data_IF_944691215507
#
_entry.id   IF_944691215507
#
_cell.length_a   1.000
_cell.length_b   1.000
_cell.length_c   1.000
_cell.angle_alpha   90.00
_cell.angle_beta   90.00
_cell.angle_gamma   90.00
#
_symmetry.space_group_name_H-M   'P 1'
#
loop_
_entity.id
_entity.type
_entity.pdbx_description
1 polymer ?
#
# COMPACT_ATOMS: atom_id res chain seq x y z
N UNK A 1 19.22 -18.06 -15.82
CA UNK A 1 17.88 -17.63 -15.72
C UNK A 1 17.26 -17.77 -14.40
N UNK A 2 17.64 -16.50 -13.22
CA UNK A 2 17.66 -16.17 -11.82
C UNK A 2 16.46 -16.74 -11.60
N UNK A 3 15.20 -15.52 -12.71
CA UNK A 3 13.66 -15.65 -12.89
C UNK A 3 13.18 -17.33 -12.64
N UNK A 4 14.02 -17.82 -13.12
CA UNK A 4 13.41 -19.17 -13.34
C UNK A 4 12.94 -19.45 -11.54
N UNK A 5 13.90 -19.63 -10.91
CA UNK A 5 13.76 -20.30 -9.37
C UNK A 5 13.13 -19.36 -8.64
N UNK A 6 12.64 -18.02 -8.96
CA UNK A 6 11.87 -16.97 -8.30
C UNK A 6 11.12 -17.63 -7.34
N UNK A 7 10.60 -17.59 -6.02
CA UNK A 7 9.57 -17.99 -5.09
C UNK A 7 8.79 -16.79 -4.64
N UNK A 8 7.51 -17.04 -5.11
CA UNK A 8 6.38 -15.72 -4.56
C UNK A 8 7.15 -15.42 -2.84
N UNK A 9 6.83 -14.06 -2.30
CA UNK A 9 6.55 -13.32 -0.95
C UNK A 9 6.14 -14.33 -0.62
N UNK A 10 6.60 -14.31 1.13
CA UNK A 10 5.93 -15.04 1.89
C UNK A 10 4.88 -13.96 2.63
N UNK A 11 3.80 -13.86 2.97
CA UNK A 11 2.52 -12.95 3.61
C UNK A 11 1.28 -13.44 4.93
N UNK A 12 1.75 -12.82 5.55
CA UNK A 12 0.80 -13.64 6.88
C UNK A 12 0.43 -12.24 7.11
N UNK A 13 -0.83 -12.13 7.90
CA UNK A 13 -1.76 -10.92 8.29
C UNK A 13 -1.87 -11.25 9.48
N UNK A 14 -1.92 -10.07 10.99
CA UNK A 14 -1.99 -10.41 12.15
C UNK A 14 -3.47 -10.28 12.57
N UNK A 15 -4.08 -10.97 13.09
CA UNK A 15 -5.07 -10.72 13.80
C UNK A 15 -6.30 -11.74 12.83
N UNK A 16 -7.72 -11.87 13.01
CA UNK A 16 -8.48 -12.54 12.34
C UNK A 16 -8.91 -11.67 11.14
N UNK A 17 -9.48 -12.77 10.08
CA UNK A 17 -9.83 -12.19 8.53
C UNK A 17 -10.94 -11.65 8.15
N UNK A 18 -11.55 -11.63 9.58
CA UNK A 18 -12.78 -11.08 9.62
C UNK A 18 -12.61 -9.77 11.14
N UNK A 19 -13.05 -8.37 10.92
CA UNK A 19 -12.95 -7.46 11.40
C UNK A 19 -14.04 -6.31 11.65
N UNK A 20 -14.29 -5.96 13.08
CA UNK A 20 -15.12 -5.02 13.13
C UNK A 20 -15.17 -3.69 13.28
N UNK A 21 -15.50 -2.58 13.02
CA UNK A 21 -15.29 -1.24 13.56
C UNK A 21 -16.15 -0.47 13.39
N UNK A 22 -16.04 0.80 14.13
CA UNK A 22 -17.28 1.97 13.94
C UNK A 22 -16.43 2.80 12.66
N UNK A 23 -16.97 3.54 11.91
CA UNK A 23 -17.01 4.34 11.30
C UNK A 23 -16.25 5.80 11.32
N UNK A 24 -15.20 6.18 11.48
CA UNK A 24 -14.22 7.59 11.81
C UNK A 24 -12.79 6.64 12.60
N UNK A 25 -13.60 5.24 13.18
CA UNK A 25 -12.55 4.83 14.53
C UNK A 25 -10.91 3.97 13.34
N UNK A 26 -9.75 4.56 13.67
CA UNK A 26 -8.81 3.79 13.01
C UNK A 26 -8.68 2.24 12.95
N UNK A 27 -8.70 1.40 11.71
CA UNK A 27 -8.50 -0.21 12.49
C UNK A 27 -6.92 -0.48 11.67
N UNK A 28 -6.47 -0.84 12.87
CA UNK A 28 -4.66 -1.42 12.69
C UNK A 28 -4.37 -2.35 12.26
N UNK A 29 -3.77 -2.37 10.89
CA UNK A 29 -3.51 -3.44 9.83
C UNK A 29 -1.80 -4.01 10.38
N UNK A 30 -1.64 -5.00 10.53
CA UNK A 30 -0.15 -5.30 10.82
C UNK A 30 -0.35 -6.59 9.86
N UNK A 31 0.94 -6.34 9.23
CA UNK A 31 1.18 -7.50 7.88
C UNK A 31 2.76 -7.80 7.84
N UNK A 32 3.22 -9.30 7.88
CA UNK A 32 4.03 -9.61 8.00
C UNK A 32 4.70 -9.88 6.27
N UNK A 33 5.83 -9.60 6.13
CA UNK A 33 6.13 -9.89 4.15
C UNK A 33 7.81 -10.18 4.36
N UNK A 34 8.20 -11.36 3.68
CA UNK A 34 9.19 -12.01 3.71
C UNK A 34 9.44 -12.28 2.08
N UNK A 35 10.54 -12.09 1.50
CA UNK A 35 11.03 -12.32 0.33
C UNK A 35 12.44 -13.69 0.42
N UNK A 36 11.83 -15.01 0.36
CA UNK A 36 12.94 -15.79 1.05
C UNK A 36 14.14 -15.74 0.47
N UNK A 37 14.39 -15.64 -1.37
CA UNK A 37 15.17 -15.87 -2.09
C UNK A 37 15.94 -14.26 -2.61
N UNK A 38 15.05 -13.53 -1.79
CA UNK A 38 15.30 -12.10 -2.54
C UNK A 38 15.91 -11.61 -3.79
N UNK A 39 14.53 -12.29 -5.10
CA UNK A 39 14.59 -12.18 -6.27
C UNK A 39 13.40 -12.06 -7.07
N UNK A 40 13.15 -10.64 -7.63
CA UNK A 40 14.48 -10.06 -8.20
C UNK A 40 14.88 -9.16 -7.01
N UNK A 41 16.20 -8.91 -7.06
CA UNK A 41 16.98 -8.11 -5.72
C UNK A 41 16.37 -6.97 -6.13
N UNK A 42 16.29 -6.10 -5.04
CA UNK A 42 16.38 -4.58 -4.89
C UNK A 42 17.12 -3.67 -5.40
N UNK A 43 17.34 -2.89 -6.45
CA UNK A 43 17.98 -2.13 -6.47
C UNK A 43 18.05 -0.72 -5.57
N UNK A 44 19.20 -0.47 -5.26
CA UNK A 44 19.04 0.90 -4.62
C UNK A 44 18.94 2.12 -5.68
N UNK A 45 18.33 2.61 -5.75
CA UNK A 45 18.46 3.94 -6.66
C UNK A 45 19.31 4.92 -5.61
N UNK A 46 20.39 5.34 -6.35
CA UNK A 46 21.80 6.05 -5.91
C UNK A 46 21.09 7.11 -6.54
N UNK A 47 21.16 8.31 -5.72
CA UNK A 47 19.97 9.22 -6.09
C UNK A 47 21.05 9.87 -7.08
N UNK A 48 21.05 10.11 -8.38
CA UNK A 48 21.98 11.45 -9.01
C UNK A 48 21.15 12.57 -8.78
N UNK A 49 21.22 13.66 -8.46
CA UNK A 49 20.82 14.90 -8.22
C UNK A 49 19.92 15.27 -9.39
N UNK A 50 18.65 15.66 -9.22
CA UNK A 50 18.24 16.02 -11.07
C UNK A 50 18.74 17.07 -11.15
N UNK A 51 19.78 16.59 -12.97
CA UNK A 51 19.42 18.19 -13.34
C UNK A 51 18.46 18.45 -13.39
N UNK A 52 18.42 20.35 -13.84
CA UNK A 52 17.92 21.07 -14.06
C UNK A 52 17.19 20.58 -15.84
N UNK A 53 17.64 20.20 -16.42
CA UNK A 53 17.01 19.21 -17.99
C UNK A 53 16.03 18.39 -16.96
N UNK A 54 16.10 17.72 -15.66
CA UNK A 54 15.04 16.84 -15.40
C UNK A 54 13.79 17.63 -15.16
N UNK A 55 13.79 18.57 -14.40
CA UNK A 55 12.65 19.33 -14.15
C UNK A 55 11.99 20.09 -15.34
N UNK A 56 12.42 19.99 -16.15
CA UNK A 56 11.78 20.73 -17.49
C UNK A 56 11.21 20.35 -18.26
N UNK A 57 11.61 18.59 -18.22
CA UNK A 57 11.11 17.31 -19.13
C UNK A 57 9.27 17.64 -18.87
N UNK A 58 8.67 16.98 -19.76
CA UNK A 58 6.90 16.93 -19.67
C UNK A 58 7.01 15.92 -18.82
N UNK A 59 5.99 15.49 -17.87
CA UNK A 59 5.93 14.17 -16.49
C UNK A 59 5.72 13.52 -17.76
N UNK A 60 6.56 12.37 -18.09
CA UNK A 60 6.73 11.06 -18.61
C UNK A 60 5.50 10.67 -16.97
N UNK A 61 4.67 9.67 -17.77
CA UNK A 61 3.83 9.11 -16.98
C UNK A 61 4.40 8.37 -15.70
N UNK A 62 3.92 8.95 -14.56
CA UNK A 62 4.59 8.32 -13.02
C UNK A 62 3.81 7.42 -12.63
N UNK A 63 4.06 6.17 -13.67
CA UNK A 63 3.41 4.72 -13.00
C UNK A 63 4.16 4.45 -11.74
N UNK A 64 3.77 4.34 -10.95
CA UNK A 64 4.52 3.53 -9.58
C UNK A 64 5.45 2.63 -10.08
N UNK A 65 6.48 3.02 -10.31
CA UNK A 65 7.53 2.15 -10.63
C UNK A 65 7.69 0.74 -10.03
N UNK A 66 6.85 -0.17 -10.49
CA UNK A 66 7.05 -1.70 -10.24
C UNK A 66 8.49 -1.95 -10.30
N UNK A 67 9.27 -1.63 -9.62
CA UNK A 67 11.01 -2.24 -9.72
C UNK A 67 10.82 -3.58 -8.56
N UNK A 68 11.48 -4.08 -8.91
CA UNK A 68 12.45 -5.43 -8.39
C UNK A 68 12.23 -4.68 -6.95
N UNK A 69 11.78 -5.85 -5.56
CA UNK A 69 12.25 -6.32 -4.52
C UNK A 69 10.87 -6.19 -3.90
N UNK A 70 10.83 -6.39 -2.48
CA UNK A 70 9.97 -6.76 -1.63
C UNK A 70 9.03 -5.51 -1.41
N UNK A 71 7.72 -5.49 -1.40
CA UNK A 71 7.03 -4.64 -0.98
C UNK A 71 5.62 -5.00 -0.81
N UNK A 72 5.29 -4.30 0.50
CA UNK A 72 3.39 -4.48 0.75
C UNK A 72 2.97 -3.43 0.72
N UNK A 73 1.82 -3.92 0.20
CA UNK A 73 0.38 -2.73 -0.64
C UNK A 73 -0.76 -3.50 0.35
N UNK A 74 -1.91 -2.47 0.99
CA UNK A 74 -3.27 -2.52 1.10
C UNK A 74 -3.96 -1.98 -0.03
N UNK A 75 -5.61 -2.79 -0.23
CA UNK A 75 -5.97 -1.86 -1.70
C UNK A 75 -7.75 -2.52 -0.99
N UNK A 76 -8.79 -1.55 -1.43
CA UNK A 76 -9.92 -2.29 -0.88
C UNK A 76 -10.14 -2.82 -2.62
N UNK A 77 -10.71 -4.50 -2.02
CA UNK A 77 -10.67 -5.70 -3.19
C UNK A 77 -11.95 -5.37 -3.39
N UNK A 78 -13.11 -5.35 -2.53
CA UNK A 78 -14.75 -4.73 -2.52
C UNK A 78 -15.04 -3.73 -1.29
N UNK A 79 -16.09 -3.08 -2.24
CA UNK A 79 -16.64 -1.83 -1.20
C UNK A 79 -15.99 -0.50 -1.56
N UNK A 80 -16.81 0.55 -1.96
CA UNK A 80 -16.32 1.58 -2.28
C UNK A 80 -15.43 2.40 -1.91
N UNK A 81 -14.07 2.05 -2.37
CA UNK A 81 -12.84 2.54 -2.52
C UNK A 81 -12.54 3.98 -2.21
N UNK A 82 -13.41 4.37 -2.20
CA UNK A 82 -13.69 6.16 -1.97
C UNK A 82 -14.08 6.77 -0.49
N UNK A 83 -14.20 5.67 0.63
CA UNK A 83 -14.72 5.27 1.96
C UNK A 83 -13.23 5.01 2.66
N UNK A 84 -12.84 5.02 1.92
CA UNK A 84 -11.29 4.18 2.68
C UNK A 84 -10.12 4.87 2.89
N UNK A 85 -9.72 5.59 3.90
CA UNK A 85 -8.44 5.97 4.02
C UNK A 85 -7.03 5.27 4.35
N UNK A 86 -5.91 5.12 3.85
CA UNK A 86 -5.17 4.28 4.77
C UNK A 86 -4.12 5.51 4.95
N UNK A 87 -3.40 4.79 5.92
CA UNK A 87 -2.12 5.54 6.34
C UNK A 87 -1.00 4.98 7.26
N UNK A 88 0.19 4.47 6.41
CA UNK A 88 0.82 5.86 5.20
C UNK A 88 -0.29 5.77 3.81
N UNK A 89 -0.25 6.34 2.96
CA UNK A 89 -0.95 6.31 2.01
C UNK A 89 -0.03 5.15 1.04
N UNK A 90 -1.19 3.96 0.77
CA UNK A 90 -0.97 2.88 -0.32
C UNK A 90 -0.27 3.36 -1.41
N UNK A 91 0.65 2.19 -2.45
CA UNK A 91 0.85 2.27 -3.73
C UNK A 91 -0.76 2.31 -4.27
N UNK A 92 -0.71 3.49 -5.17
CA UNK A 92 -1.50 3.71 -6.12
C UNK A 92 -1.11 3.18 -7.76
N UNK A 93 -2.09 2.25 -8.42
CA UNK A 93 -1.57 1.61 -9.78
C UNK A 93 -1.95 2.40 -11.39
N UNK A 94 -2.52 3.74 -10.26
CA UNK A 94 -2.56 4.70 -11.53
C UNK A 94 -1.57 5.93 -11.93
N UNK A 95 -1.41 6.61 -13.08
CA UNK A 95 -0.62 7.71 -12.97
C UNK A 95 -0.79 9.07 -12.45
N UNK A 96 0.47 9.56 -11.79
CA UNK A 96 -0.12 10.46 -11.37
C UNK A 96 -0.29 11.93 -12.09
N UNK A 97 -1.02 12.40 -12.65
CA UNK A 97 -1.66 13.73 -13.77
C UNK A 97 -1.84 14.95 -12.66
N UNK A 98 -1.76 15.00 -11.40
CA UNK A 98 -1.69 16.51 -10.79
C UNK A 98 -0.41 17.47 -11.66
N UNK A 99 -0.45 18.50 -11.99
CA UNK A 99 0.28 19.76 -12.06
C UNK A 99 1.58 19.87 -11.23
N UNK A 100 2.65 19.74 -11.63
CA UNK A 100 3.77 19.73 -11.01
C UNK A 100 3.96 18.23 -10.11
N UNK A 101 3.52 17.19 -10.75
CA UNK A 101 3.88 15.77 -10.43
C UNK A 101 5.57 15.78 -10.38
N UNK A 102 6.05 16.11 -11.01
CA UNK A 102 7.86 16.09 -11.46
C UNK A 102 8.46 17.42 -10.55
N UNK A 103 7.77 18.36 -9.98
CA UNK A 103 8.18 19.42 -9.48
C UNK A 103 9.29 19.09 -8.43
N UNK A 104 10.25 19.96 -7.80
CA UNK A 104 11.24 19.13 -6.64
C UNK A 104 9.98 19.38 -5.12
N UNK A 105 9.10 20.63 -5.20
CA UNK A 105 7.95 20.44 -4.35
C UNK A 105 6.91 19.42 -4.17
N UNK A 106 6.60 18.69 -5.56
CA UNK A 106 5.85 17.32 -5.17
C UNK A 106 6.86 16.40 -5.79
N UNK A 107 7.62 15.82 -4.77
CA UNK A 107 8.75 14.80 -5.42
C UNK A 107 7.39 13.80 -5.56
N UNK A 108 7.90 12.58 -6.82
CA UNK A 108 7.20 11.56 -7.03
C UNK A 108 6.96 10.73 -5.55
N UNK A 109 5.77 10.08 -5.52
CA UNK A 109 6.05 8.33 -4.70
C UNK A 109 7.11 7.76 -4.71
N UNK A 110 7.37 7.26 -3.86
CA UNK A 110 8.27 6.34 -3.80
C UNK A 110 7.78 5.05 -3.09
N UNK A 111 8.12 3.79 -3.50
CA UNK A 111 7.78 2.33 -2.87
C UNK A 111 8.52 2.92 -1.27
N UNK A 112 7.77 2.47 -0.56
CA UNK A 112 8.50 2.31 1.10
C UNK A 112 9.63 1.44 1.03
N UNK A 113 10.55 1.62 1.46
CA UNK A 113 11.53 0.39 2.16
C UNK A 113 10.71 -0.72 2.73
N UNK A 114 11.08 -1.90 2.69
CA UNK A 114 10.70 -3.27 3.91
C UNK A 114 11.53 -2.49 5.30
N UNK A 115 10.55 -2.79 6.31
CA UNK A 115 10.72 -2.68 7.73
C UNK A 115 11.83 -3.71 8.16
N UNK A 116 12.46 -3.16 8.62
CA UNK A 116 13.60 -4.37 8.70
C UNK A 116 13.38 -5.91 9.56
N UNK A 117 12.30 -5.77 10.42
CA UNK A 117 11.64 -6.95 10.77
C UNK A 117 10.48 -7.53 9.80
N UNK A 118 10.46 -6.93 9.28
CA UNK A 118 9.44 -7.58 7.73
C UNK A 118 8.03 -6.98 8.08
N UNK A 119 7.60 -6.26 9.55
CA UNK A 119 6.61 -5.50 9.86
C UNK A 119 6.03 -4.53 9.59
N UNK A 120 5.24 -4.81 8.51
CA UNK A 120 4.51 -3.24 7.98
C UNK A 120 3.15 -3.23 8.86
N UNK A 121 2.98 -1.84 9.08
CA UNK A 121 1.42 -0.97 10.10
C UNK A 121 1.34 -0.26 8.78
N UNK A 122 -0.31 -0.58 9.09
CA UNK A 122 -0.97 0.85 8.01
C UNK A 122 -2.29 0.69 8.83
N UNK A 123 -2.76 1.87 8.71
CA UNK A 123 -4.38 2.57 9.38
C UNK A 123 -4.93 2.42 8.14
N UNK A 124 -6.24 2.04 8.65
CA UNK A 124 -7.56 1.98 7.78
C UNK A 124 -8.21 2.95 8.06
N UNK A 125 -8.97 3.74 8.04
CA UNK A 125 -10.32 4.55 8.54
C UNK A 125 -11.39 4.80 7.13
N UNK A 126 -12.55 3.99 7.90
CA UNK A 126 -13.92 4.40 6.78
C UNK A 126 -14.37 4.86 8.08
N UNK A 127 -15.27 5.90 6.20
CA UNK A 127 -16.09 7.07 6.31
C UNK A 127 -17.60 6.32 5.61
N UNK A 128 -17.96 5.80 5.60
CA UNK A 128 -18.76 5.01 5.29
C UNK A 128 -19.23 3.43 5.82
N UNK A 129 -20.79 3.30 6.92
CA UNK A 129 -21.07 2.39 7.15
C UNK A 129 -21.16 0.83 5.84
N UNK A 130 -20.65 -0.32 6.11
CA UNK A 130 -21.12 -1.35 5.44
C UNK A 130 -19.80 -2.63 5.45
N UNK A 131 -19.85 -3.12 4.41
CA UNK A 131 -18.90 -4.31 4.32
C UNK A 131 -17.77 -3.87 3.42
N UNK A 132 -16.59 -4.19 3.60
CA UNK A 132 -15.58 -4.33 3.10
C UNK A 132 -14.78 -5.17 2.82
N UNK A 133 -13.98 -5.87 1.94
CA UNK A 133 -12.83 -6.46 1.88
C UNK A 133 -11.76 -5.99 1.12
N UNK A 134 -10.35 -5.88 2.19
CA UNK A 134 -9.53 -5.38 2.07
C UNK A 134 -8.38 -6.60 1.63
N UNK A 135 -7.39 -6.25 1.10
CA UNK A 135 -6.74 -6.86 0.55
C UNK A 135 -5.08 -6.38 0.47
N UNK A 136 -4.25 -7.41 1.45
CA UNK A 136 -3.00 -7.19 1.46
C UNK A 136 -1.97 -7.83 0.49
N UNK A 137 -1.37 -6.81 -0.77
CA UNK A 137 -0.40 -7.91 -1.03
C UNK A 137 1.02 -7.48 -1.18
N UNK A 138 1.53 -8.87 -0.88
CA UNK A 138 2.96 -8.66 -0.67
C UNK A 138 3.73 -8.85 -2.13
N UNK A 139 4.80 -8.18 -2.65
CA UNK A 139 5.11 -8.43 -4.58
C UNK A 139 6.84 -8.20 -4.31
N UNK A 140 7.35 -9.34 -4.74
CA UNK A 140 9.02 -8.94 -5.14
C UNK A 140 9.13 -8.22 -6.43
N UNK A 141 8.14 -7.91 -7.48
CA UNK A 141 8.08 -7.16 -8.44
C UNK A 141 7.53 -8.12 -9.27
N UNK A 142 7.65 -9.57 -9.80
CA UNK A 142 7.78 -10.30 -10.70
C UNK A 142 6.97 -11.34 -9.92
N UNK A 143 6.28 -11.41 -8.93
CA UNK A 143 5.82 -12.11 -8.20
C UNK A 143 4.67 -12.05 -7.09
N UNK A 144 3.69 -12.63 -6.73
CA UNK A 144 3.07 -11.60 -5.48
C UNK A 144 2.30 -12.51 -4.41
N UNK A 145 1.97 -12.68 -3.53
CA UNK A 145 1.23 -13.35 -2.41
C UNK A 145 -0.62 -12.31 -2.02
N UNK A 146 -1.10 -12.89 -2.02
CA UNK A 146 -2.55 -11.96 -1.00
C UNK A 146 -2.81 -12.68 -0.42
N UNK A 147 -4.00 -11.86 0.87
CA UNK A 147 -4.49 -12.38 1.98
C UNK A 147 -5.56 -11.33 2.17
N UNK A 148 -6.66 -11.47 2.48
CA UNK A 148 -8.03 -10.67 2.42
C UNK A 148 -8.66 -10.67 3.87
N UNK A 149 -8.69 -9.56 4.57
CA UNK A 149 -9.51 -8.89 5.34
C UNK A 149 -11.29 -8.15 5.40
N UNK A 150 -11.72 -9.15 5.73
CA UNK A 150 -13.61 -8.57 6.07
C UNK A 150 -13.53 -7.72 7.04
N UNK A 151 -13.98 -6.37 6.51
CA UNK A 151 -14.17 -5.60 7.62
C UNK A 151 -15.58 -4.90 7.80
N UNK A 152 -16.33 -5.49 9.12
CA UNK A 152 -18.10 -4.63 8.87
C UNK A 152 -17.62 -3.53 9.62
N UNK A 153 -18.29 -2.46 8.62
CA UNK A 153 -18.20 -0.81 9.24
C UNK A 153 -19.50 -0.60 10.08
N UNK A 154 -19.45 -0.50 11.23
CA UNK A 154 -21.04 -0.08 12.02
C UNK A 154 -20.77 1.74 11.82
N UNK A 155 -21.93 1.91 11.81
CA UNK A 155 -22.77 3.43 12.23
C UNK A 155 -21.77 3.52 13.57
N UNK A 156 -21.81 5.04 13.24
CA UNK A 156 -21.45 5.95 15.02
C UNK A 156 -23.07 5.61 15.75
N UNK A 157 -22.50 4.46 17.26
CA UNK A 157 -23.86 4.95 17.34
C UNK A 157 -24.01 6.21 18.81
N UNK A 158 -25.10 6.98 18.27
CA UNK A 158 -24.98 8.14 19.46
C UNK A 158 -25.47 7.54 20.48
N UNK A 159 -24.70 6.87 21.34
CA UNK A 159 -24.89 6.68 23.25
C UNK A 159 -25.01 7.77 23.61
N UNK A 160 -25.40 8.87 23.18
CA UNK A 160 -25.64 10.04 24.43
C UNK A 160 -26.45 11.06 24.07
N UNK A 161 -27.95 10.40 23.99
CA UNK A 161 -29.46 11.45 23.70
C UNK A 161 -29.57 11.00 24.83
N UNK A 162 -29.22 10.85 25.71
CA UNK A 162 -30.11 10.63 27.13
C UNK A 162 -29.78 11.44 28.10
N UNK A 163 -30.64 12.75 28.22
CA UNK A 163 -31.21 13.49 29.20
C UNK A 163 -31.00 14.80 29.07
#
# INVERSE_FOLDING_TARGET
>A
DALRSNIPPKLKVEGGETRRIAVGEPLTLIAFASDPDNLPARRTRGGSPSTLDQLYRPPSSIVAISGPGLRLSWIVYRGPVRNVNFEPEQMKTWTDTRVYSNSPWSPPWLIPEPPEDGRWVTEAIFQAPGDYILRAIASDGSLFTNKNVTVTVTPITDLDQGM
#
